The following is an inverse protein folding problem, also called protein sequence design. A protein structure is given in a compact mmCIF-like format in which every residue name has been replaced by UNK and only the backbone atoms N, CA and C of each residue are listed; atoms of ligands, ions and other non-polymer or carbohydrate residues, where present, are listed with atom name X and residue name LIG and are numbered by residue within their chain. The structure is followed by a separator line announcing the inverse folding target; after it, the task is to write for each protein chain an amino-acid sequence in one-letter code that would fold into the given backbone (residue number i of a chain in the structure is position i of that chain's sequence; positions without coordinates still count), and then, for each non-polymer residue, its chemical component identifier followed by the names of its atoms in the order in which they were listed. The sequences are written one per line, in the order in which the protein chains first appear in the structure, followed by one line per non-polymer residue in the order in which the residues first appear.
data_IF_054977066283
#
_entry.id   IF_054977066283
#
_cell.length_a   1.000
_cell.length_b   1.000
_cell.length_c   1.000
_cell.angle_alpha   90.00
_cell.angle_beta   90.00
_cell.angle_gamma   90.00
#
_symmetry.space_group_name_H-M   'P 1'
#
loop_
_entity.id
_entity.type
_entity.pdbx_description
1 polymer ?
#
# COMPACT_ATOMS: atom_id res chain seq x y z
N UNK A 1 -8.93 7.16 -17.69
CA UNK A 1 -7.79 6.63 -16.70
C UNK A 1 -7.23 5.77 -17.41
N UNK A 2 -5.62 5.35 -17.03
CA UNK A 2 -5.05 4.36 -17.82
C UNK A 2 -4.97 3.23 -16.53
N UNK A 3 -5.56 1.63 -16.26
CA UNK A 3 -5.49 1.35 -15.24
C UNK A 3 -4.34 0.33 -15.47
N UNK A 4 -3.89 0.28 -16.25
CA UNK A 4 -2.51 -0.29 -16.86
C UNK A 4 -1.44 0.32 -15.78
N UNK A 5 -1.66 1.66 -15.79
CA UNK A 5 -0.12 1.86 -15.05
C UNK A 5 -0.33 1.98 -13.14
N UNK A 6 -1.28 1.61 -12.81
CA UNK A 6 -1.78 1.55 -11.47
C UNK A 6 -0.98 -0.32 -11.31
N UNK A 7 -2.02 -1.09 -11.94
CA UNK A 7 -1.44 -2.62 -11.36
C UNK A 7 0.17 -2.69 -12.07
N UNK A 8 0.82 -2.20 -13.51
CA UNK A 8 2.39 -2.21 -13.37
C UNK A 8 2.88 -1.54 -12.17
N UNK A 9 3.24 -0.70 -11.89
CA UNK A 9 3.96 -0.33 -10.93
C UNK A 9 3.15 -0.37 -9.47
N UNK A 10 1.71 -0.88 -9.09
CA UNK A 10 1.55 -0.91 -7.84
C UNK A 10 1.87 -2.34 -7.46
N UNK A 11 1.32 -3.43 -8.27
CA UNK A 11 1.28 -4.66 -8.05
C UNK A 11 3.30 -5.37 -8.83
N UNK A 12 2.98 -4.83 -9.86
CA UNK A 12 4.79 -5.69 -10.24
C UNK A 12 5.47 -4.91 -9.86
N UNK A 13 5.43 -3.70 -9.34
CA UNK A 13 6.95 -3.06 -8.95
C UNK A 13 7.28 -3.50 -7.12
N UNK A 14 5.55 -3.89 -6.39
CA UNK A 14 5.73 -4.00 -5.31
C UNK A 14 5.69 -5.46 -5.00
N UNK A 15 5.69 -6.59 -5.79
CA UNK A 15 6.51 -8.01 -5.94
C UNK A 15 7.63 -8.26 -6.47
N UNK A 16 8.60 -7.75 -6.90
CA UNK A 16 9.78 -7.02 -7.29
C UNK A 16 10.60 -6.78 -6.11
N UNK A 17 9.73 -5.76 -5.42
CA UNK A 17 10.51 -5.41 -3.60
C UNK A 17 10.56 -6.71 -3.00
N UNK A 18 9.26 -7.17 -2.57
CA UNK A 18 8.95 -7.88 -1.66
C UNK A 18 9.91 -9.42 -2.17
N UNK A 19 9.79 -9.84 -3.58
CA UNK A 19 11.00 -10.64 -3.68
C UNK A 19 12.47 -10.70 -3.30
N UNK A 20 13.21 -9.38 -4.16
CA UNK A 20 14.48 -8.98 -3.65
C UNK A 20 13.83 -8.83 -1.94
N UNK A 21 13.37 -8.27 -1.61
CA UNK A 21 13.30 -8.69 0.52
C UNK A 21 13.58 -10.14 1.19
N UNK A 22 12.76 -10.57 -0.12
CA UNK A 22 13.08 -12.36 0.70
C UNK A 22 14.22 -12.74 0.49
N UNK A 23 14.60 -12.54 -1.12
CA UNK A 23 15.95 -13.27 -1.35
C UNK A 23 17.05 -12.31 -0.28
N UNK A 24 17.26 -11.35 0.07
CA UNK A 24 17.92 -11.05 1.12
C UNK A 24 17.76 -10.21 2.68
N UNK A 25 16.91 -11.36 3.24
CA UNK A 25 16.49 -11.90 4.20
C UNK A 25 16.10 -10.89 5.19
N UNK A 26 14.86 -9.68 4.68
CA UNK A 26 14.44 -7.97 4.90
C UNK A 26 12.81 -8.48 5.28
N UNK A 27 12.48 -9.12 6.40
CA UNK A 27 11.68 -9.37 6.93
C UNK A 27 10.45 -8.40 7.35
N UNK A 28 10.44 -7.06 6.88
CA UNK A 28 9.95 -6.12 7.97
C UNK A 28 9.48 -5.11 6.77
N UNK A 29 8.15 -4.61 6.44
CA UNK A 29 8.13 -3.89 5.63
C UNK A 29 6.36 -2.53 6.36
N UNK A 30 7.19 -1.39 6.26
CA UNK A 30 6.01 -0.53 6.16
C UNK A 30 5.06 -0.33 4.93
N UNK A 31 3.87 -0.31 4.69
CA UNK A 31 3.48 0.02 3.48
C UNK A 31 2.39 0.65 3.53
N UNK A 32 2.65 1.85 2.80
CA UNK A 32 1.68 3.03 2.64
C UNK A 32 0.44 2.77 1.74
N UNK A 33 -0.44 2.37 2.26
CA UNK A 33 -1.60 2.00 1.60
C UNK A 33 -2.64 3.50 1.82
N UNK A 34 -3.82 3.17 1.33
CA UNK A 34 -5.00 4.38 0.91
C UNK A 34 -6.61 3.85 1.83
N UNK A 35 -7.12 5.01 1.89
CA UNK A 35 -8.59 4.97 2.54
C UNK A 35 -9.37 4.32 1.60
N UNK A 36 -8.53 4.94 -0.03
CA UNK A 36 -9.79 4.24 -1.19
C UNK A 36 -9.75 2.82 -1.57
N UNK A 37 -9.08 1.94 -0.58
CA UNK A 37 -9.55 0.68 -0.71
C UNK A 37 -10.48 0.20 -0.09
N UNK A 38 -11.36 1.04 1.31
CA UNK A 38 -12.90 0.95 2.03
C UNK A 38 -14.20 0.89 0.83
N UNK A 39 -13.67 1.92 -0.22
CA UNK A 39 -14.85 1.97 -1.55
C UNK A 39 -15.47 3.38 -0.95
N UNK A 40 -16.95 2.99 -1.40
CA UNK A 40 -17.84 3.43 -0.87
C UNK A 40 -18.26 3.51 0.71
N UNK A 41 -18.84 4.39 1.23
CA UNK A 41 -18.30 4.39 2.62
C UNK A 41 -20.01 4.40 2.81
N UNK A 42 -20.59 3.25 3.47
CA UNK A 42 -22.04 3.04 3.85
C UNK A 42 -22.46 2.73 4.85
N UNK A 43 -21.95 2.56 5.89
CA UNK A 43 -22.36 2.62 6.90
C UNK A 43 -22.04 3.27 8.48
N UNK A 44 -20.84 3.66 8.88
CA UNK A 44 -20.40 4.80 10.08
C UNK A 44 -19.15 5.45 9.82
N UNK A 45 -19.15 6.46 10.13
CA UNK A 45 -18.24 7.55 10.77
C UNK A 45 -18.36 7.78 11.97
N UNK A 46 -16.90 7.68 12.32
CA UNK A 46 -15.73 7.54 12.24
C UNK A 46 -15.38 6.07 11.61
N UNK A 47 -14.51 6.25 10.09
CA UNK A 47 -14.09 4.44 9.88
C UNK A 47 -12.82 4.18 10.24
N UNK A 48 -13.38 2.91 11.03
CA UNK A 48 -12.43 2.10 11.22
C UNK A 48 -11.47 1.12 10.26
N UNK A 49 -10.57 -0.03 11.16
CA UNK A 49 -9.78 -0.86 10.14
C UNK A 49 -10.78 -2.09 9.97
N UNK A 50 -11.96 -2.18 10.61
CA UNK A 50 -12.87 -3.41 10.53
C UNK A 50 -13.96 -3.29 9.33
N UNK A 51 -14.33 -1.99 9.16
CA UNK A 51 -14.61 -1.28 7.83
C UNK A 51 -14.45 -2.27 6.05
N UNK A 52 -15.83 -2.55 5.70
CA UNK A 52 -15.96 -3.59 4.47
C UNK A 52 -14.70 -2.51 3.50
N UNK A 53 -13.83 -3.83 2.82
CA UNK A 53 -12.41 -3.01 1.54
C UNK A 53 -13.37 -3.72 0.57
N UNK A 54 -14.36 -2.45 -0.14
CA UNK A 54 -14.70 -2.93 -1.49
C UNK A 54 -14.60 -1.75 -2.66
N UNK A 55 -13.10 -1.12 -3.17
CA UNK A 55 -12.67 -0.24 -3.55
C UNK A 55 -13.55 0.02 -5.06
N UNK A 56 -13.41 1.28 -5.32
CA UNK A 56 -14.95 1.36 -6.59
C UNK A 56 -13.86 1.81 -7.92
N UNK A 57 -12.24 1.91 -7.67
CA UNK A 57 -11.52 2.29 -9.00
C UNK A 57 -10.16 1.51 -8.75
N UNK A 58 -9.52 1.68 -10.22
CA UNK A 58 -8.73 0.90 -9.92
C UNK A 58 -7.23 0.69 -9.03
N UNK A 59 -7.31 2.20 -8.70
CA UNK A 59 -5.93 2.40 -7.57
C UNK A 59 -6.35 2.25 -6.54
N UNK A 60 -7.87 2.54 -5.72
CA UNK A 60 -7.87 1.24 -4.81
C UNK A 60 -7.97 -0.17 -5.12
N UNK A 61 -8.09 -0.92 -5.69
CA UNK A 61 -8.16 -2.19 -6.62
C UNK A 61 -6.80 -2.61 -6.04
N UNK A 62 -5.85 -1.74 -6.77
CA UNK A 62 -4.37 -1.94 -6.85
C UNK A 62 -3.66 -1.73 -5.52
N UNK A 63 -4.03 -0.98 -4.61
CA UNK A 63 -3.82 -1.42 -3.35
C UNK A 63 -4.04 -2.27 -2.18
N UNK A 64 -5.51 -2.59 -2.22
CA UNK A 64 -5.61 -3.72 -1.73
C UNK A 64 -5.10 -5.24 -2.19
N UNK A 65 -4.84 -5.05 -3.96
CA UNK A 65 -4.47 -6.27 -4.33
C UNK A 65 -3.08 -6.93 -3.49
N UNK A 66 -1.85 -5.28 -3.21
CA UNK A 66 -0.56 -5.74 -2.59
C UNK A 66 -0.93 -5.75 -1.21
N UNK A 67 -1.85 -5.43 -0.14
CA UNK A 67 -2.28 -5.86 0.61
C UNK A 67 -2.43 -7.38 0.97
N UNK A 68 -3.09 -7.90 0.10
CA UNK A 68 -3.53 -9.26 0.27
C UNK A 68 -2.46 -10.24 -0.39
N UNK A 69 -1.05 -9.57 -1.22
CA UNK A 69 -0.19 -9.91 -1.58
C UNK A 69 0.75 -10.23 -0.37
N UNK A 70 0.57 -9.38 0.60
CA UNK A 70 1.61 -9.21 1.41
C UNK A 70 0.92 -10.21 2.74
N UNK A 71 -0.12 -10.21 3.61
CA UNK A 71 -0.65 -11.36 3.80
C UNK A 71 -0.17 -12.85 3.14
N UNK A 72 0.07 -12.97 2.11
CA UNK A 72 0.09 -14.18 1.64
C UNK A 72 1.97 -14.58 1.43
N UNK A 73 2.22 -13.23 1.79
CA UNK A 73 3.54 -13.26 1.52
C UNK A 73 4.66 -13.64 3.62
N UNK A 74 3.69 -13.57 4.06
CA UNK A 74 4.04 -13.41 5.77
C UNK A 74 3.42 -14.73 5.99
N UNK A 75 2.63 -15.45 5.24
CA UNK A 75 2.19 -17.13 5.28
C UNK A 75 3.31 -17.60 5.13
N UNK A 76 4.18 -17.44 3.63
CA UNK A 76 4.68 -17.99 2.91
C UNK A 76 6.17 -18.23 3.45
N UNK A 77 6.36 -16.70 3.82
CA UNK A 77 8.05 -16.09 4.51
C UNK A 77 8.05 -15.67 5.18
N UNK A 78 7.47 -15.67 6.13
CA UNK A 78 7.56 -14.77 7.41
C UNK A 78 7.68 -13.61 7.10
N UNK A 79 7.10 -12.94 6.26
CA UNK A 79 7.39 -11.24 6.30
C UNK A 79 6.44 -10.29 6.60
N UNK A 80 6.71 -9.68 7.59
CA UNK A 80 5.46 -8.83 8.31
C UNK A 80 5.37 -7.42 7.47
N UNK A 81 4.04 -7.12 7.63
CA UNK A 81 3.84 -6.23 7.17
C UNK A 81 3.04 -4.59 8.04
N UNK A 82 3.16 -3.91 8.25
CA UNK A 82 2.64 -3.33 8.96
C UNK A 82 1.44 -1.89 7.09
N UNK A 83 0.15 -1.49 7.70
CA UNK A 83 -0.44 -1.25 6.51
C UNK A 83 -1.02 0.21 7.25
N UNK A 84 -0.73 1.51 6.66
CA UNK A 84 -0.99 2.60 6.64
C UNK A 84 -2.62 2.89 6.19
N UNK A 85 -3.60 3.10 5.90
CA UNK A 85 -4.62 3.10 5.73
C UNK A 85 -4.88 4.81 5.91
N UNK A 86 -4.93 5.83 5.14
CA UNK A 86 -4.94 7.40 5.17
C UNK A 86 -5.53 7.94 4.19
N UNK A 87 -6.67 8.80 4.26
CA UNK A 87 -7.47 9.61 3.18
C UNK A 87 -6.67 10.56 2.34
N UNK A 88 -6.26 12.00 2.49
CA UNK A 88 -5.92 12.84 1.71
C UNK A 88 -4.52 13.25 2.69
N UNK A 89 -3.67 13.18 2.24
CA UNK A 89 -2.08 14.32 2.94
C UNK A 89 -2.46 15.39 2.50
N UNK A 90 -1.78 16.41 3.07
CA UNK A 90 -1.54 17.80 2.95
C UNK A 90 -0.82 17.95 3.69
N UNK A 91 -0.26 19.18 2.57
CA UNK A 91 1.50 20.04 3.30
C UNK A 91 2.60 20.01 2.28
N UNK A 92 3.63 20.78 2.54
CA UNK A 92 4.96 20.59 1.44
C UNK A 92 6.07 20.52 2.44
N UNK A 93 6.99 19.59 1.73
CA UNK A 93 8.15 20.22 2.28
C UNK A 93 8.64 21.16 2.04
N UNK A 94 9.76 22.22 2.73
CA UNK A 94 10.17 23.89 2.43
C UNK A 94 11.45 23.72 1.59
N UNK A 95 12.01 22.59 2.11
CA UNK A 95 13.42 22.09 1.57
C UNK A 95 13.75 20.74 0.78
N UNK A 96 14.05 21.56 -0.76
CA UNK A 96 14.78 20.96 -1.54
C UNK A 96 16.03 21.44 -1.21
N UNK A 97 16.56 21.08 -0.03
CA UNK A 97 18.15 20.67 0.23
C UNK A 97 18.71 19.66 0.15
N UNK A 98 19.58 19.46 -1.21
CA UNK A 98 20.28 17.83 -1.59
C UNK A 98 20.99 17.16 -0.45
N UNK A 99 19.88 15.74 -0.93
CA UNK A 99 20.49 14.92 0.31
C UNK A 99 21.70 14.06 0.19
N UNK A 100 22.16 14.57 -0.70
CA UNK A 100 23.76 13.88 -0.73
C UNK A 100 24.98 14.53 0.49
N UNK A 101 24.08 14.98 1.88
CA UNK A 101 24.85 15.64 2.71
C UNK A 101 24.70 15.09 4.12
N UNK A 102 23.98 13.58 4.07
CA UNK A 102 24.24 13.17 5.66
C UNK A 102 24.72 11.60 5.56
#
# INVERSE_FOLDING_TARGET
QNPSKYYRNNIYGTLNLLDTMIKHNVKRIVFSSTCATYGDIVEQTPIDEKHPQNPINPYGYSKLAVERIMDDYDKAYKLKSIRLRYFNVAGADEIRKDWRMA
#
